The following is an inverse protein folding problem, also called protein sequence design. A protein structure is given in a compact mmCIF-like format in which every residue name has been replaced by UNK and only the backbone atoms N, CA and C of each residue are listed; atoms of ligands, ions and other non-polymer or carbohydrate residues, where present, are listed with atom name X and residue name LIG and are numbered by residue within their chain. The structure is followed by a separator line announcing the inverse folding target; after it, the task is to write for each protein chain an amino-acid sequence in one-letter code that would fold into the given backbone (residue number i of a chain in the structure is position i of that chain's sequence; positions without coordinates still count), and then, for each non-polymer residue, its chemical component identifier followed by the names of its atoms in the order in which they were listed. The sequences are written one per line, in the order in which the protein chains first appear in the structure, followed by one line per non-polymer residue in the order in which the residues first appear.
data_IF_675411256326
#
_entry.id   IF_675411256326
#
_cell.length_a   1.000
_cell.length_b   1.000
_cell.length_c   1.000
_cell.angle_alpha   90.00
_cell.angle_beta   90.00
_cell.angle_gamma   90.00
#
_symmetry.space_group_name_H-M   'P 1'
#
loop_
_entity.id
_entity.type
_entity.pdbx_description
1 polymer ?
#
# COMPACT_ATOMS: atom_id res chain seq x y z
N UNK A 1 -7.57 -7.49 3.53
CA UNK A 1 -7.23 -6.89 2.58
C UNK A 1 -5.58 -6.63 2.86
N UNK A 2 -4.56 -6.83 2.54
CA UNK A 2 -3.07 -6.34 3.04
C UNK A 2 -2.91 -5.18 2.85
N UNK A 3 -2.52 -4.66 3.97
CA UNK A 3 -2.33 -3.06 4.52
C UNK A 3 -0.69 -2.72 3.83
N UNK A 4 -0.76 -2.36 2.29
CA UNK A 4 0.67 -1.96 1.99
C UNK A 4 1.56 -1.32 2.17
N UNK A 5 1.48 -0.11 3.42
CA UNK A 5 2.56 0.76 4.66
C UNK A 5 2.77 -0.60 5.80
N UNK A 6 1.72 -1.13 6.28
CA UNK A 6 2.67 -2.05 7.05
C UNK A 6 2.82 -3.60 6.69
N UNK A 7 3.13 -3.67 5.14
CA UNK A 7 3.65 -4.79 4.78
C UNK A 7 5.33 -3.91 4.19
N UNK A 8 5.26 -3.24 3.70
CA UNK A 8 6.67 -2.54 3.30
C UNK A 8 6.95 -1.15 3.35
N UNK A 9 6.10 -0.59 3.91
CA UNK A 9 6.59 0.93 4.66
C UNK A 9 7.55 1.13 5.88
N UNK A 10 8.03 2.11 5.71
CA UNK A 10 9.35 2.84 6.68
C UNK A 10 8.53 3.77 7.52
N UNK A 11 8.93 3.70 9.20
CA UNK A 11 8.70 4.50 10.02
C UNK A 11 7.55 4.67 10.28
N UNK A 12 6.65 5.82 10.85
CA UNK A 12 5.40 5.47 11.56
C UNK A 12 4.17 5.93 10.45
N UNK A 13 4.29 6.14 9.45
CA UNK A 13 3.42 5.90 8.64
C UNK A 13 2.46 7.09 8.38
N UNK A 14 2.73 8.59 9.40
CA UNK A 14 1.73 9.34 9.36
C UNK A 14 1.22 9.97 8.50
N UNK A 15 0.03 10.12 7.83
CA UNK A 15 0.08 10.64 6.05
C UNK A 15 -1.03 11.93 6.53
N UNK A 16 -0.90 12.17 8.18
CA UNK A 16 -1.59 13.98 7.93
C UNK A 16 -0.57 14.81 8.57
N UNK A 17 -0.48 16.04 8.68
CA UNK A 17 0.55 16.62 8.60
C UNK A 17 -0.24 18.26 8.86
N UNK A 18 -1.12 18.25 9.65
CA UNK A 18 -2.17 19.23 10.36
C UNK A 18 -1.43 19.16 11.94
N UNK A 19 -0.65 20.28 11.98
CA UNK A 19 -0.31 20.84 13.73
C UNK A 19 0.31 19.40 14.38
N UNK A 20 -0.22 18.23 14.76
CA UNK A 20 -0.03 16.96 15.46
C UNK A 20 0.12 15.86 14.24
N UNK A 21 1.14 15.64 13.74
CA UNK A 21 1.35 14.76 12.60
C UNK A 21 1.44 13.35 12.69
N UNK A 22 0.32 12.56 13.92
CA UNK A 22 0.73 11.30 14.40
C UNK A 22 -0.56 10.37 13.88
N UNK A 23 -1.49 10.66 12.92
CA UNK A 23 -2.33 10.26 12.24
C UNK A 23 -2.12 9.34 10.93
N UNK A 24 -2.37 8.38 10.86
CA UNK A 24 -2.52 7.51 9.59
C UNK A 24 -3.73 7.14 8.97
N UNK A 25 -4.79 8.22 7.94
CA UNK A 25 -5.47 8.09 7.62
C UNK A 25 -5.99 7.66 6.15
N UNK A 26 -4.87 7.51 5.34
CA UNK A 26 -4.46 6.92 4.01
C UNK A 26 -4.17 5.77 3.93
N UNK A 27 -5.13 4.97 3.81
CA UNK A 27 -4.32 3.33 3.12
C UNK A 27 -4.52 3.14 2.05
N UNK A 28 -3.87 2.08 1.30
CA UNK A 28 -3.69 1.18 0.35
C UNK A 28 -4.04 -0.04 0.44
N UNK A 29 -4.98 -1.09 0.35
CA UNK A 29 -5.06 -2.18 0.22
C UNK A 29 -4.94 -3.00 -0.31
N UNK A 30 -3.93 -4.30 -0.46
CA UNK A 30 -4.20 -4.72 -1.66
C UNK A 30 -5.19 -6.57 -1.26
N UNK A 31 -5.74 -6.78 -2.45
CA UNK A 31 -6.34 -8.37 -2.24
C UNK A 31 -5.18 -9.40 -2.37
N UNK A 32 -5.90 -10.79 -2.09
CA UNK A 32 -5.19 -11.80 -2.31
C UNK A 32 -4.26 -11.98 -3.45
N UNK A 33 -5.10 -11.61 -4.47
CA UNK A 33 -4.55 -11.83 -5.85
C UNK A 33 -3.38 -10.40 -6.56
N UNK A 34 -3.24 -9.62 -5.32
CA UNK A 34 -2.02 -8.94 -5.48
C UNK A 34 -0.64 -9.00 -4.29
N UNK A 35 0.72 -8.62 -4.99
CA UNK A 35 1.73 -8.27 -3.93
C UNK A 35 2.10 -7.21 -3.90
N UNK A 36 2.20 -6.86 -2.54
CA UNK A 36 2.83 -5.59 -2.50
C UNK A 36 4.04 -5.18 -2.48
N UNK A 37 5.21 -4.77 -3.44
CA UNK A 37 6.35 -4.51 -3.03
C UNK A 37 7.02 -3.88 -2.62
N UNK A 38 6.42 -2.22 -2.56
CA UNK A 38 7.05 -1.16 -1.78
C UNK A 38 5.90 -0.35 -1.30
N UNK A 39 6.31 0.47 -0.59
CA UNK A 39 5.62 1.38 0.01
C UNK A 39 5.84 2.75 0.69
N UNK A 40 5.56 4.22 -0.16
CA UNK A 40 6.47 5.34 0.41
C UNK A 40 5.58 6.36 0.77
N UNK A 41 5.82 7.17 1.08
CA UNK A 41 4.85 8.60 2.18
C UNK A 41 5.96 9.71 1.14
N UNK A 42 4.93 10.01 0.45
CA UNK A 42 5.39 11.27 -0.29
C UNK A 42 5.23 12.83 0.34
N UNK A 43 6.17 13.26 0.27
CA UNK A 43 6.20 15.21 1.07
C UNK A 43 5.82 15.79 -0.15
N UNK A 44 4.28 16.18 -0.65
CA UNK A 44 4.43 17.22 -1.65
C UNK A 44 3.76 19.08 -0.12
N UNK A 45 4.04 19.57 -1.13
CA UNK A 45 3.71 20.83 -0.56
C UNK A 45 2.33 21.55 -0.15
N UNK A 46 1.37 21.15 -1.47
CA UNK A 46 0.54 21.50 -2.06
C UNK A 46 -1.15 20.60 -1.03
N UNK A 47 -0.59 19.73 -0.11
CA UNK A 47 -1.61 19.55 1.22
C UNK A 47 -1.73 19.47 2.30
N UNK A 48 -2.13 19.48 3.41
CA UNK A 48 -2.14 19.11 4.54
C UNK A 48 -1.47 17.51 4.89
N UNK A 49 -2.10 16.25 3.74
CA UNK A 49 -1.61 15.36 3.80
C UNK A 49 -0.34 14.64 2.75
N UNK A 50 0.23 13.74 3.39
CA UNK A 50 0.89 13.03 2.82
C UNK A 50 0.84 12.53 1.91
N UNK A 51 1.08 12.15 0.27
CA UNK A 51 0.82 11.22 -0.81
C UNK A 51 0.86 9.52 -0.32
N UNK A 52 0.38 8.76 -0.21
CA UNK A 52 0.01 7.08 -0.28
C UNK A 52 1.24 6.76 -1.42
N UNK A 53 2.72 6.15 -1.81
CA UNK A 53 2.39 5.51 -3.11
C UNK A 53 3.16 4.45 -2.20
N UNK A 54 2.26 3.04 -3.77
CA UNK A 54 2.57 1.78 -3.19
C UNK A 54 2.56 0.71 -4.94
N UNK A 55 3.66 0.11 -5.48
CA UNK A 55 4.15 -0.59 -6.05
C UNK A 55 3.36 -1.72 -5.74
N UNK A 56 2.62 -2.53 -6.96
CA UNK A 56 1.70 -3.52 -6.76
C UNK A 56 1.98 -4.33 -8.11
N UNK A 57 1.98 -5.89 -7.80
CA UNK A 57 2.52 -6.71 -8.94
C UNK A 57 1.05 -7.97 -8.20
N UNK A 58 0.26 -8.04 -10.15
CA UNK A 58 -0.73 -9.37 -10.25
C UNK A 58 -0.01 -10.74 -9.95
N UNK A 59 -0.01 -11.45 -8.89
CA UNK A 59 0.08 -12.66 -9.15
C UNK A 59 -1.07 -13.46 -9.93
N UNK A 60 -0.33 -13.94 -10.69
CA UNK A 60 -1.20 -14.73 -12.03
C UNK A 60 -1.96 -15.88 -10.80
N UNK A 61 -2.78 -16.13 -11.59
CA UNK A 61 -3.37 -17.28 -11.06
C UNK A 61 -2.58 -18.71 -11.58
N UNK A 62 -2.42 -19.49 -10.55
CA UNK A 62 -1.75 -20.96 -11.32
C UNK A 62 -2.92 -21.11 -12.19
N UNK A 63 -2.83 -21.02 -13.70
CA UNK A 63 -4.08 -21.31 -14.04
C UNK A 63 -4.58 -22.94 -13.88
N UNK A 64 -5.83 -23.22 -13.53
CA UNK A 64 -6.82 -24.43 -13.10
C UNK A 64 -5.77 -25.34 -13.89
N UNK A 65 -5.36 -26.31 -13.16
CA UNK A 65 -5.07 -27.78 -13.86
C UNK A 65 -6.22 -28.03 -15.36
N UNK A 66 -6.01 -28.28 -16.59
CA UNK A 66 -7.02 -28.40 -17.15
C UNK A 66 -7.37 -30.21 -16.53
N UNK A 67 -8.74 -30.09 -16.72
CA UNK A 67 -9.36 -31.49 -15.51
C UNK A 67 -9.32 -32.66 -16.47
N UNK A 68 -8.24 -33.36 -16.63
CA UNK A 68 -8.20 -34.62 -17.18
C UNK A 68 -6.55 -34.35 -17.84
N UNK A 69 -5.33 -35.31 -16.90
CA UNK A 69 -4.69 -36.10 -17.27
C UNK A 69 -4.14 -37.05 -16.37
#
# INVERSE_FOLDING_TARGET
GQDAFAKCGWGFGFTYDAAFPVLRIDYILASAGLAVKSCHLEREYCSDHRGVRAELVLLSQVADPEPGQ
#
